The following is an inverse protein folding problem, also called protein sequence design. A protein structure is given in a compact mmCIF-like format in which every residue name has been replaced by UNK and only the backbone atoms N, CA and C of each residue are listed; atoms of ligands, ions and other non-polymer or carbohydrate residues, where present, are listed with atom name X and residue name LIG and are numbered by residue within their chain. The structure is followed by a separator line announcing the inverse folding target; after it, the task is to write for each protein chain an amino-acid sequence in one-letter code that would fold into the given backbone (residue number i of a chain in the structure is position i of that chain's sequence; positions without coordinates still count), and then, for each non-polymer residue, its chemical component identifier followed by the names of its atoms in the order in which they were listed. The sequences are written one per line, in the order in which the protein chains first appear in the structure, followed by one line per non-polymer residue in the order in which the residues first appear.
data_IF_961972524759
#
_entry.id   IF_961972524759
#
_cell.length_a   1.000
_cell.length_b   1.000
_cell.length_c   1.000
_cell.angle_alpha   90.00
_cell.angle_beta   90.00
_cell.angle_gamma   90.00
#
_symmetry.space_group_name_H-M   'P 1'
#
loop_
_entity.id
_entity.type
_entity.pdbx_description
1 polymer ?
#
# COMPACT_ATOMS: atom_id res chain seq x y z
N UNK A 1 17.63 -20.78 16.14
CA UNK A 1 17.40 -19.51 15.33
C UNK A 1 17.08 -17.85 15.71
N UNK A 2 16.51 -17.72 16.23
CA UNK A 2 15.51 -16.74 16.98
C UNK A 2 16.05 -16.30 17.95
N UNK A 3 17.75 -16.02 17.83
CA UNK A 3 18.36 -15.37 18.90
C UNK A 3 19.28 -13.66 17.71
N UNK A 4 18.86 -14.28 16.11
CA UNK A 4 20.10 -13.11 15.23
C UNK A 4 19.28 -12.33 14.97
N UNK A 5 17.94 -12.23 14.54
CA UNK A 5 16.82 -11.31 14.22
C UNK A 5 16.75 -10.09 14.79
N UNK A 6 16.86 -10.11 16.49
CA UNK A 6 16.90 -9.35 16.95
C UNK A 6 17.77 -7.98 17.50
N UNK A 7 19.00 -8.25 16.51
CA UNK A 7 20.08 -7.24 16.40
C UNK A 7 20.04 -6.61 15.43
N UNK A 8 19.13 -4.98 15.17
CA UNK A 8 19.42 -4.25 14.09
C UNK A 8 20.94 -3.55 14.74
N UNK A 9 21.97 -3.55 13.98
CA UNK A 9 23.03 -2.68 14.59
C UNK A 9 22.79 -0.96 14.39
N UNK A 10 22.97 -0.65 15.94
CA UNK A 10 22.87 0.98 15.92
C UNK A 10 23.88 1.53 14.53
N UNK A 11 23.49 2.08 13.54
CA UNK A 11 23.93 2.72 12.81
C UNK A 11 24.35 4.33 13.49
N UNK A 12 25.59 4.18 14.50
CA UNK A 12 25.87 5.33 14.37
C UNK A 12 26.51 6.08 13.25
N UNK A 13 26.21 7.08 12.90
CA UNK A 13 26.51 8.19 11.70
C UNK A 13 28.06 8.07 10.90
N UNK A 14 29.26 7.29 11.47
CA UNK A 14 30.32 7.36 11.31
C UNK A 14 30.60 6.12 10.85
N UNK A 15 29.96 4.86 10.23
CA UNK A 15 30.04 3.71 10.05
C UNK A 15 29.37 3.20 8.75
N UNK A 16 29.52 4.01 8.02
CA UNK A 16 28.91 3.43 6.54
C UNK A 16 29.81 2.78 5.60
N UNK A 17 30.99 2.25 6.61
CA UNK A 17 32.02 1.88 6.09
C UNK A 17 32.63 0.03 5.75
N UNK A 18 32.06 -0.31 6.66
CA UNK A 18 32.07 -2.23 6.34
C UNK A 18 31.29 -2.98 5.54
N UNK A 19 29.89 -2.62 5.61
CA UNK A 19 28.79 -3.92 5.91
C UNK A 19 28.05 -3.54 4.49
N UNK A 20 28.24 -2.52 4.04
CA UNK A 20 27.99 -1.82 2.94
C UNK A 20 28.74 -1.47 1.73
N UNK A 21 30.50 -1.69 1.44
CA UNK A 21 30.92 -1.68 0.76
C UNK A 21 30.85 -3.00 0.04
N UNK A 22 30.33 -4.05 0.51
CA UNK A 22 29.82 -5.25 -0.81
C UNK A 22 28.24 -5.04 -1.46
N UNK A 23 27.70 -4.09 -0.88
CA UNK A 23 26.17 -4.29 -1.88
C UNK A 23 25.86 -2.80 -2.66
N UNK A 24 27.02 -1.65 -2.47
CA UNK A 24 26.51 -0.90 -3.05
C UNK A 24 24.84 0.25 -2.51
N UNK A 25 24.66 -0.55 -1.90
CA UNK A 25 23.17 0.76 -1.40
C UNK A 25 23.74 1.57 0.32
N UNK A 26 22.51 2.43 -0.01
CA UNK A 26 23.03 3.58 0.72
C UNK A 26 21.19 3.95 1.32
N UNK A 27 21.34 4.05 2.81
CA UNK A 27 19.88 4.21 3.54
C UNK A 27 19.64 5.74 2.60
N UNK A 28 17.80 5.79 2.22
CA UNK A 28 17.87 7.19 1.66
C UNK A 28 16.74 7.66 2.85
N UNK A 29 16.67 6.90 3.83
CA UNK A 29 15.54 7.45 5.17
C UNK A 29 16.97 8.13 5.67
N UNK A 30 16.76 8.84 6.94
CA UNK A 30 17.04 9.16 8.53
C UNK A 30 16.84 7.57 9.00
N UNK A 31 15.92 8.59 10.20
CA UNK A 31 15.90 7.64 11.79
C UNK A 31 14.58 6.43 11.08
N UNK A 32 13.56 6.04 9.66
CA UNK A 32 12.68 5.52 9.78
C UNK A 32 12.95 4.97 8.59
N UNK A 33 14.00 3.90 8.22
CA UNK A 33 13.86 2.54 7.59
C UNK A 33 14.23 1.69 7.69
N UNK A 34 14.03 0.43 7.01
CA UNK A 34 13.55 -1.20 7.18
C UNK A 34 14.38 -1.62 5.84
N UNK A 35 14.84 -2.82 6.25
CA UNK A 35 15.85 -3.31 5.38
C UNK A 35 15.53 -4.86 6.04
N UNK A 36 15.63 -6.10 5.08
CA UNK A 36 15.49 -7.19 6.14
C UNK A 36 16.60 -8.43 5.06
N UNK A 37 17.04 -9.28 5.54
CA UNK A 37 17.93 -9.74 4.88
C UNK A 37 17.32 -10.67 4.40
N UNK A 38 18.11 -11.23 3.18
CA UNK A 38 17.36 -12.17 2.16
C UNK A 38 17.06 -13.71 2.86
N UNK A 39 17.36 -13.98 3.61
CA UNK A 39 16.88 -15.62 4.30
C UNK A 39 15.35 -15.13 4.92
N UNK A 40 15.04 -14.25 4.91
CA UNK A 40 13.63 -13.80 5.44
C UNK A 40 12.53 -14.27 4.37
N UNK A 41 12.85 -14.20 3.05
CA UNK A 41 12.37 -14.69 1.63
C UNK A 41 12.11 -15.99 2.24
N UNK A 42 12.97 -16.80 2.12
CA UNK A 42 13.10 -18.40 2.80
C UNK A 42 11.88 -18.73 3.49
N UNK A 43 12.02 -18.07 4.63
CA UNK A 43 10.92 -18.04 6.06
C UNK A 43 9.87 -17.94 5.31
N UNK A 44 9.36 -16.86 4.28
CA UNK A 44 8.25 -16.41 3.98
C UNK A 44 7.72 -17.85 2.74
N UNK A 45 8.74 -18.46 2.23
CA UNK A 45 8.47 -19.74 1.72
C UNK A 45 8.25 -20.37 2.35
N UNK A 46 8.39 -21.03 3.46
CA UNK A 46 8.73 -21.96 4.44
C UNK A 46 7.16 -21.79 5.23
N UNK A 47 6.65 -21.08 4.90
CA UNK A 47 5.22 -20.34 5.77
C UNK A 47 4.20 -20.54 4.54
N UNK A 48 4.69 -20.53 2.96
CA UNK A 48 3.75 -20.99 2.17
C UNK A 48 3.30 -19.60 1.29
N UNK A 49 4.15 -18.21 1.74
CA UNK A 49 3.78 -17.07 0.39
C UNK A 49 4.87 -17.16 -0.45
N UNK A 50 4.06 -17.05 -1.54
CA UNK A 50 4.33 -17.43 -3.11
C UNK A 50 4.34 -16.36 -4.16
N UNK A 51 3.13 -15.38 -3.46
CA UNK A 51 3.58 -14.11 -4.17
C UNK A 51 3.82 -12.71 -3.08
N UNK A 52 4.50 -11.87 -3.68
CA UNK A 52 4.64 -10.45 -3.39
C UNK A 52 4.35 -8.73 -3.81
N UNK A 53 3.33 -8.34 -3.34
CA UNK A 53 3.39 -6.77 -3.68
C UNK A 53 4.19 -6.10 -2.88
N UNK A 54 5.20 -5.49 -3.62
CA UNK A 54 6.76 -5.06 -3.29
C UNK A 54 6.74 -3.57 -3.61
N UNK A 55 5.12 -2.84 -3.94
CA UNK A 55 5.24 -1.31 -4.43
C UNK A 55 4.57 -0.90 -3.06
N UNK A 56 5.84 -0.10 -1.83
CA UNK A 56 5.43 0.18 -0.80
C UNK A 56 6.40 1.47 -0.35
N UNK A 57 6.00 2.29 0.51
CA UNK A 57 6.77 3.39 0.67
C UNK A 57 8.25 3.17 1.24
N UNK A 58 8.60 1.58 1.93
CA UNK A 58 9.61 1.49 2.41
C UNK A 58 10.72 0.69 0.85
N UNK A 59 10.27 0.19 0.14
CA UNK A 59 10.73 -0.08 -1.34
C UNK A 59 11.79 0.93 -1.70
N UNK A 60 12.05 1.83 -1.39
CA UNK A 60 13.42 2.38 -1.61
C UNK A 60 14.03 2.78 -0.46
N UNK A 61 14.04 2.53 0.46
CA UNK A 61 14.85 2.72 1.52
C UNK A 61 16.63 2.34 1.72
N UNK A 62 16.73 1.56 0.75
CA UNK A 62 18.10 1.71 0.53
C UNK A 62 18.58 1.68 -0.76
N UNK A 63 17.77 2.86 -1.83
CA UNK A 63 17.74 3.49 -2.78
C UNK A 63 18.10 2.43 -4.43
N UNK A 64 18.18 2.95 -5.55
CA UNK A 64 17.92 2.03 -6.56
C UNK A 64 18.70 0.56 -6.12
N UNK A 65 19.69 0.42 -5.79
CA UNK A 65 20.95 -0.81 -5.08
C UNK A 65 20.00 -1.46 -4.88
N UNK A 66 19.33 -1.32 -3.71
CA UNK A 66 18.14 -2.01 -2.42
C UNK A 66 16.99 -2.49 -3.20
N UNK A 67 16.83 -1.28 -4.60
CA UNK A 67 15.57 -2.39 -5.58
C UNK A 67 15.82 -3.49 -6.29
N UNK A 68 17.45 -2.94 -7.10
CA UNK A 68 17.46 -4.12 -7.77
C UNK A 68 17.94 -5.11 -7.02
N UNK A 69 18.66 -5.36 -5.67
CA UNK A 69 18.64 -6.64 -5.08
C UNK A 69 17.91 -7.49 -4.47
N UNK A 70 16.45 -6.48 -4.06
CA UNK A 70 15.31 -7.03 -3.88
C UNK A 70 14.94 -7.82 -5.12
N UNK A 71 14.71 -7.31 -6.58
CA UNK A 71 14.50 -8.23 -7.42
C UNK A 71 15.23 -9.28 -7.86
N UNK A 72 16.48 -9.30 -7.48
CA UNK A 72 17.33 -10.07 -7.73
C UNK A 72 17.11 -11.45 -7.01
N UNK A 73 16.69 -11.08 -5.20
CA UNK A 73 16.49 -12.34 -4.51
C UNK A 73 15.04 -13.24 -4.25
N UNK A 74 13.91 -11.97 -4.81
CA UNK A 74 12.55 -12.87 -5.22
C UNK A 74 12.68 -13.27 -6.43
N UNK A 75 13.30 -12.99 -7.42
CA UNK A 75 13.30 -13.57 -8.77
C UNK A 75 14.08 -14.87 -8.74
N UNK A 76 15.57 -15.37 -7.79
CA UNK A 76 15.79 -16.34 -7.41
C UNK A 76 15.23 -17.27 -6.93
N UNK A 77 14.43 -17.12 -6.31
CA UNK A 77 13.43 -17.59 -5.29
C UNK A 77 12.12 -18.12 -5.62
N UNK A 78 12.04 -17.59 -6.97
CA UNK A 78 10.44 -17.64 -7.85
C UNK A 78 9.53 -17.14 -7.02
N UNK A 79 9.16 -16.18 -6.13
CA UNK A 79 7.93 -15.50 -6.07
C UNK A 79 7.64 -15.01 -7.12
N UNK A 80 5.88 -15.09 -7.56
CA UNK A 80 5.29 -14.04 -8.26
C UNK A 80 5.47 -12.50 -7.47
N UNK A 81 5.88 -11.85 -8.08
CA UNK A 81 6.34 -10.41 -7.82
C UNK A 81 5.83 -9.23 -9.09
N UNK A 82 5.58 -7.93 -7.95
CA UNK A 82 5.35 -6.72 -8.56
C UNK A 82 5.49 -5.63 -7.84
N UNK A 83 5.24 -4.51 -8.69
CA UNK A 83 5.26 -3.22 -8.33
C UNK A 83 7.10 -2.10 -7.76
N UNK A 84 8.08 -2.96 -8.31
CA UNK A 84 9.02 -1.93 -8.06
C UNK A 84 10.41 -2.64 -9.63
N UNK A 85 11.33 -1.81 -10.22
CA UNK A 85 12.03 -2.08 -11.28
C UNK A 85 12.88 -1.64 -11.41
N UNK A 86 13.52 -2.00 -12.53
CA UNK A 86 14.85 -1.27 -12.83
C UNK A 86 14.50 0.33 -13.97
N UNK A 87 13.28 -0.04 -13.75
CA UNK A 87 12.81 1.52 -14.90
C UNK A 87 11.78 1.39 -14.61
N UNK A 88 10.75 2.59 -14.97
CA UNK A 88 9.07 2.84 -14.78
C UNK A 88 8.04 1.57 -15.89
N UNK A 89 8.85 1.27 -16.71
CA UNK A 89 8.44 0.31 -17.88
C UNK A 89 8.21 -0.98 -17.16
N UNK A 90 9.55 -1.25 -16.62
CA UNK A 90 9.32 -3.04 -15.85
C UNK A 90 9.09 -2.39 -14.47
N UNK A 91 8.70 -1.64 -13.77
CA UNK A 91 8.46 -1.23 -12.33
C UNK A 91 6.58 -1.51 -12.45
N UNK A 92 6.26 -1.17 -14.07
CA UNK A 92 4.79 -1.10 -14.10
C UNK A 92 4.28 -2.56 -14.70
N UNK A 93 5.24 -3.78 -15.05
CA UNK A 93 4.49 -5.03 -15.90
C UNK A 93 4.09 -5.39 -14.40
N UNK A 94 3.08 -6.06 -14.67
CA UNK A 94 2.47 -7.39 -13.85
C UNK A 94 2.89 -8.39 -14.03
N UNK A 95 3.39 -8.51 -12.32
CA UNK A 95 3.98 -10.15 -12.26
C UNK A 95 2.87 -10.86 -12.63
N UNK A 96 3.57 -11.71 -13.14
CA UNK A 96 2.32 -13.22 -14.38
C UNK A 96 3.54 -14.26 -14.05
N UNK A 97 2.49 -15.25 -13.12
CA UNK A 97 2.66 -16.72 -12.74
C UNK A 97 1.87 -17.43 -12.72
N UNK A 98 2.12 -19.04 -12.82
CA UNK A 98 1.14 -20.41 -12.77
C UNK A 98 1.14 -20.69 -11.45
N UNK A 99 -0.07 -20.31 -10.66
CA UNK A 99 0.35 -20.66 -9.21
C UNK A 99 -1.50 -21.92 -9.21
N UNK A 100 -0.86 -22.94 -8.62
CA UNK A 100 -1.80 -24.34 -9.04
C UNK A 100 -2.21 -24.28 -10.11
N UNK A 101 -3.99 -24.00 -10.47
CA UNK A 101 -4.43 -24.69 -11.86
C UNK A 101 -4.92 -22.53 -12.62
N UNK A 102 -4.00 -21.76 -11.75
CA UNK A 102 -4.74 -21.05 -12.44
C UNK A 102 -3.36 -19.96 -12.83
N UNK A 103 -3.27 -19.13 -14.17
CA UNK A 103 -2.75 -17.62 -14.49
C UNK A 103 -2.35 -16.69 -13.54
N UNK A 104 -1.73 -16.45 -12.39
CA UNK A 104 -2.01 -15.24 -11.78
C UNK A 104 -1.25 -13.93 -12.43
N UNK A 105 -2.15 -12.91 -12.27
CA UNK A 105 -1.60 -11.73 -12.44
C UNK A 105 -1.33 -10.68 -11.19
N UNK A 106 -0.66 -10.40 -10.85
CA UNK A 106 -0.52 -9.37 -9.66
C UNK A 106 0.10 -7.99 -10.21
N UNK A 107 -1.12 -7.15 -9.61
CA UNK A 107 -0.43 -5.72 -10.08
C UNK A 107 0.04 -5.09 -8.44
N UNK A 108 1.06 -4.58 -8.65
CA UNK A 108 0.97 -3.84 -7.14
C UNK A 108 1.51 -2.10 -7.36
N UNK A 109 0.58 -1.37 -6.81
CA UNK A 109 1.43 0.42 -7.21
C UNK A 109 1.36 0.76 -5.63
N UNK A 110 2.18 2.18 -5.68
CA UNK A 110 2.16 2.81 -4.03
C UNK A 110 1.89 4.19 -4.50
N UNK A 111 0.82 5.03 -4.15
CA UNK A 111 0.48 6.19 -4.01
C UNK A 111 0.92 7.42 -3.14
N UNK A 112 2.11 6.94 -2.29
CA UNK A 112 2.89 7.78 -1.77
C UNK A 112 1.67 8.36 -0.50
N UNK A 113 1.54 9.38 0.29
CA UNK A 113 3.24 10.62 -0.32
C UNK A 113 4.60 9.83 0.12
N UNK A 114 4.95 10.32 -1.00
CA UNK A 114 6.55 9.96 -1.49
C UNK A 114 7.79 10.89 -1.88
N UNK A 115 9.16 10.85 -1.72
CA UNK A 115 9.92 11.51 -2.70
C UNK A 115 9.56 10.98 -4.10
N UNK A 116 9.78 12.07 -4.96
CA UNK A 116 9.87 11.56 -6.14
C UNK A 116 10.70 10.92 -6.81
N UNK A 117 11.92 11.12 -5.82
CA UNK A 117 13.31 10.12 -6.03
C UNK A 117 13.00 8.60 -5.95
N UNK A 118 11.91 8.13 -5.34
CA UNK A 118 11.51 6.88 -5.04
C UNK A 118 11.29 5.57 -6.12
N UNK A 119 10.43 6.58 -6.95
CA UNK A 119 9.96 5.92 -8.08
C UNK A 119 10.51 5.89 -9.48
N UNK A 120 10.28 4.71 -10.13
CA UNK A 120 11.30 4.47 -11.05
C UNK A 120 10.78 5.24 -12.36
N UNK A 121 11.62 5.50 -12.91
CA UNK A 121 12.04 6.27 -14.00
C UNK A 121 12.31 5.54 -15.61
N UNK A 122 12.02 6.02 -16.61
CA UNK A 122 12.32 5.47 -17.77
C UNK A 122 13.95 6.23 -18.41
N UNK A 123 14.54 6.09 -19.05
CA UNK A 123 15.30 6.73 -19.76
C UNK A 123 14.50 7.76 -20.41
N UNK A 124 15.51 9.00 -20.37
CA UNK A 124 15.24 10.39 -21.23
C UNK A 124 16.63 10.51 -22.06
N UNK A 125 16.34 11.76 -23.30
CA UNK A 125 17.93 12.26 -23.80
C UNK A 125 19.02 12.26 -23.03
N UNK A 126 18.08 13.00 -21.60
CA UNK A 126 19.04 13.75 -20.49
C UNK A 126 19.42 12.83 -19.02
N UNK A 127 18.54 11.87 -19.06
CA UNK A 127 18.71 11.10 -17.75
C UNK A 127 18.97 9.47 -17.88
N UNK A 128 19.52 8.68 -17.47
CA UNK A 128 19.21 7.40 -17.45
C UNK A 128 18.10 7.13 -16.98
N UNK A 129 17.68 5.42 -17.05
CA UNK A 129 16.77 5.19 -16.62
C UNK A 129 17.45 4.79 -14.72
N UNK A 130 16.28 5.15 -14.23
CA UNK A 130 15.97 4.92 -12.47
C UNK A 130 15.77 3.25 -12.03
N UNK A 131 15.94 2.79 -11.14
CA UNK A 131 15.55 1.78 -10.55
C UNK A 131 14.37 2.41 -9.59
N UNK A 132 13.47 1.79 -9.36
CA UNK A 132 12.19 2.29 -8.48
C UNK A 132 11.15 1.17 -8.15
N UNK A 133 9.90 2.24 -7.74
CA UNK A 133 8.88 1.87 -6.78
C UNK A 133 8.04 1.86 -8.18
N UNK A 134 7.09 1.56 -8.20
CA UNK A 134 5.59 1.65 -9.20
C UNK A 134 4.65 2.35 -9.10
N UNK A 135 4.70 3.77 -9.63
CA UNK A 135 3.75 5.22 -9.04
C UNK A 135 2.31 5.25 -9.49
N UNK A 136 1.07 5.33 -8.76
CA UNK A 136 -0.18 5.91 -9.06
C UNK A 136 0.37 7.28 -8.10
N UNK A 137 0.26 8.17 -9.54
CA UNK A 137 -0.02 9.90 -9.32
C UNK A 137 -1.18 10.10 -8.53
N UNK A 138 -0.75 10.74 -7.57
CA UNK A 138 -2.10 11.51 -6.10
C UNK A 138 -1.93 12.89 -6.59
N UNK A 139 -2.69 13.39 -6.47
CA UNK A 139 -2.58 15.03 -6.10
C UNK A 139 -3.14 15.16 -4.37
N UNK A 140 -2.69 16.09 -3.36
CA UNK A 140 -3.51 16.22 -2.31
C UNK A 140 -3.99 17.51 -2.73
N UNK A 141 -5.13 18.21 -2.32
CA UNK A 141 -5.85 19.04 -1.90
C UNK A 141 -6.36 19.82 -0.82
N UNK A 142 -6.41 20.94 -0.67
CA UNK A 142 -7.35 20.99 0.94
C UNK A 142 -8.87 22.14 0.04
N UNK A 143 -9.67 21.22 0.36
CA UNK A 143 -11.32 22.00 0.16
C UNK A 143 -11.54 23.12 0.76
N UNK A 144 -11.87 24.25 0.11
CA UNK A 144 -12.55 25.36 1.29
C UNK A 144 -13.75 25.68 0.93
N UNK A 145 -14.39 26.07 1.62
CA UNK A 145 -15.40 26.86 0.99
C UNK A 145 -15.54 27.90 0.07
N UNK A 146 -16.33 28.67 -0.67
CA UNK A 146 -15.80 29.60 -1.51
C UNK A 146 -15.89 31.06 -0.98
N UNK A 147 -16.52 31.75 0.27
CA UNK A 147 -15.72 32.56 0.64
C UNK A 147 -14.45 32.81 0.93
N UNK A 148 -13.93 31.25 2.16
CA UNK A 148 -12.47 31.46 1.89
C UNK A 148 -11.70 31.50 1.04
N UNK A 149 -12.21 30.63 0.03
CA UNK A 149 -11.42 30.21 -1.10
C UNK A 149 -11.29 31.85 -2.15
N UNK A 150 -12.28 32.86 -2.20
CA UNK A 150 -11.60 33.91 -2.42
C UNK A 150 -10.93 34.87 -1.87
N UNK A 151 -11.00 34.66 -0.21
CA UNK A 151 -10.40 34.79 0.48
C UNK A 151 -8.34 34.41 0.22
N UNK A 152 -8.34 33.69 -0.09
CA UNK A 152 -7.01 32.73 0.00
C UNK A 152 -6.50 33.62 -1.79
N UNK A 153 -7.27 33.48 -2.50
CA UNK A 153 -6.91 34.00 -3.66
C UNK A 153 -6.80 35.50 -4.16
N UNK A 154 -7.43 36.22 -3.11
CA UNK A 154 -7.01 37.51 -3.08
C UNK A 154 -6.10 38.01 -2.41
N UNK A 155 -5.36 36.82 -1.12
CA UNK A 155 -4.08 36.86 -0.50
C UNK A 155 -2.68 36.61 -1.31
N UNK A 156 -3.61 35.51 -2.07
CA UNK A 156 -2.16 35.12 -3.27
C UNK A 156 -2.00 36.23 -4.56
N UNK A 157 -3.17 36.89 -4.70
CA UNK A 157 -2.81 38.62 -5.32
C UNK A 157 -1.92 39.19 -5.20
N UNK A 158 -1.84 39.29 -3.68
CA UNK A 158 -1.04 40.01 -3.07
C UNK A 158 0.49 39.63 -2.74
N UNK A 159 0.65 38.56 -3.05
CA UNK A 159 1.96 37.88 -2.80
C UNK A 159 2.61 38.40 -4.25
N UNK A 160 3.94 38.82 -4.30
CA UNK A 160 4.27 38.62 -5.14
C UNK A 160 5.55 37.81 -5.65
N UNK A 161 4.66 36.72 -6.76
CA UNK A 161 5.21 35.73 -7.29
C UNK A 161 6.18 35.95 -8.39
N UNK A 162 7.30 35.76 -8.14
CA UNK A 162 8.46 35.77 -9.13
C UNK A 162 7.98 34.51 -10.38
N UNK A 163 8.16 34.41 -11.33
CA UNK A 163 8.43 33.13 -12.05
C UNK A 163 9.51 32.03 -11.48
N UNK A 164 10.79 32.72 -11.22
CA UNK A 164 12.10 32.00 -10.33
C UNK A 164 11.67 31.68 -9.15
N UNK A 165 10.77 31.97 -8.65
CA UNK A 165 10.15 31.48 -7.64
C UNK A 165 10.05 29.47 -7.51
N UNK A 166 9.21 29.72 -8.51
CA UNK A 166 8.25 28.30 -8.65
C UNK A 166 9.77 27.56 -9.42
N UNK A 167 10.27 28.18 -10.49
CA UNK A 167 11.78 27.35 -10.69
C UNK A 167 12.94 26.77 -9.81
N UNK A 168 12.87 28.27 -8.67
CA UNK A 168 13.84 27.44 -7.91
C UNK A 168 13.78 26.24 -7.15
N UNK A 169 12.88 25.81 -6.72
CA UNK A 169 12.52 24.79 -6.08
C UNK A 169 12.01 23.27 -6.98
N UNK A 170 11.59 23.47 -8.51
CA UNK A 170 11.53 22.71 -9.13
C UNK A 170 13.06 22.36 -9.53
N UNK A 171 13.34 20.68 -10.04
CA UNK A 171 13.92 20.07 -10.95
C UNK A 171 13.64 21.03 -12.05
N UNK A 172 14.35 21.12 -13.28
CA UNK A 172 14.45 21.63 -14.51
C UNK A 172 13.76 20.97 -15.06
N UNK A 173 13.48 19.38 -14.93
CA UNK A 173 12.54 18.74 -15.41
C UNK A 173 11.24 18.19 -14.85
N UNK A 174 10.98 18.77 -13.67
CA UNK A 174 9.94 18.61 -13.29
C UNK A 174 8.68 19.36 -14.16
N UNK A 175 7.17 19.02 -14.14
CA UNK A 175 6.53 19.47 -14.81
C UNK A 175 6.22 20.42 -13.80
N UNK A 176 6.11 21.87 -13.87
CA UNK A 176 5.39 23.10 -13.23
C UNK A 176 4.35 22.60 -12.77
N UNK A 177 3.72 22.71 -11.12
CA UNK A 177 2.56 22.18 -10.42
C UNK A 177 1.50 23.24 -10.70
N UNK A 178 0.94 23.07 -11.99
CA UNK A 178 -0.13 24.32 -12.60
C UNK A 178 -1.23 23.86 -11.62
N UNK A 179 -1.63 24.81 -11.08
CA UNK A 179 -2.86 24.52 -10.51
C UNK A 179 -3.90 24.43 -11.84
N UNK A 180 -5.27 23.70 -12.02
CA UNK A 180 -5.87 23.75 -12.59
C UNK A 180 -7.06 25.12 -12.65
N UNK A 181 -7.61 24.86 -13.55
CA UNK A 181 -9.12 26.08 -13.37
C UNK A 181 -10.05 26.32 -11.72
N UNK A 182 -10.01 27.02 -11.13
CA UNK A 182 -10.36 26.69 -10.38
C UNK A 182 -9.65 25.72 -9.00
N UNK A 183 -8.46 25.95 -9.36
CA UNK A 183 -7.31 25.95 -7.62
C UNK A 183 -7.02 27.02 -7.65
N UNK A 184 -5.88 27.09 -6.40
CA UNK A 184 -5.04 28.03 -5.79
C UNK A 184 -3.88 27.32 -5.61
N UNK A 185 -2.82 27.33 -5.89
CA UNK A 185 -1.43 26.85 -4.97
C UNK A 185 -0.81 27.95 -4.64
N UNK A 186 -1.09 27.34 -3.12
CA UNK A 186 0.02 28.63 -2.24
C UNK A 186 1.31 27.99 -2.22
N UNK A 187 2.66 27.64 -2.59
CA UNK A 187 4.01 27.21 -2.11
C UNK A 187 3.82 25.65 -2.41
N UNK A 188 3.13 24.94 -3.34
CA UNK A 188 3.17 23.10 -2.96
C UNK A 188 1.53 22.72 -2.53
N UNK A 189 0.92 23.49 -1.78
CA UNK A 189 -0.34 23.27 -1.24
C UNK A 189 -1.61 23.84 -2.18
N UNK A 190 -2.33 23.04 -2.86
CA UNK A 190 -3.53 23.28 -3.99
C UNK A 190 -4.78 23.50 -3.09
N UNK A 191 -5.15 24.51 -2.96
CA UNK A 191 -6.71 24.59 -2.81
C UNK A 191 -7.87 24.50 -4.12
N UNK A 192 -8.73 24.07 -3.51
CA UNK A 192 -10.02 24.04 -4.04
C UNK A 192 -11.17 24.28 -3.69
N UNK A 193 -11.99 24.89 -4.18
CA UNK A 193 -13.76 25.19 -3.98
C UNK A 193 -14.33 23.86 -3.42
N UNK A 194 -15.13 23.88 -2.37
CA UNK A 194 -15.79 22.88 -1.48
C UNK A 194 -16.46 23.12 -1.15
N UNK A 195 -17.77 22.73 -0.88
CA UNK A 195 -19.03 22.94 -0.11
C UNK A 195 -18.57 22.98 1.83
N UNK A 196 -17.50 21.97 1.81
CA UNK A 196 -17.18 22.33 3.29
C UNK A 196 -15.72 21.95 3.16
N UNK A 197 -14.93 22.65 4.19
CA UNK A 197 -13.55 21.91 4.64
C UNK A 197 -13.14 20.89 4.47
N UNK A 198 -11.64 20.57 4.02
CA UNK A 198 -11.43 19.02 3.89
C UNK A 198 -10.14 18.68 3.05
N UNK A 199 -10.08 17.86 3.86
CA UNK A 199 -8.77 17.30 2.88
C UNK A 199 -8.65 16.16 1.57
N UNK A 200 -8.36 16.22 0.63
CA UNK A 200 -8.95 15.53 -0.58
C UNK A 200 -7.40 15.15 -1.19
N UNK A 201 -7.86 13.76 -1.88
CA UNK A 201 -6.86 13.22 -2.48
C UNK A 201 -7.55 12.97 -4.17
N UNK A 202 -7.18 13.30 -5.29
CA UNK A 202 -7.16 13.32 -6.25
C UNK A 202 -6.22 11.92 -6.80
N UNK A 203 -6.62 11.08 -7.69
CA UNK A 203 -5.85 10.12 -8.40
C UNK A 203 -5.91 10.51 -10.43
N UNK A 204 -4.82 11.03 -10.33
CA UNK A 204 -4.17 11.47 -11.68
C UNK A 204 -5.01 10.51 -12.71
N UNK A 205 -5.40 11.10 -13.66
CA UNK A 205 -6.45 10.12 -14.78
C UNK A 205 -5.44 9.23 -15.42
N UNK A 206 -4.23 10.01 -16.24
CA UNK A 206 -3.26 9.37 -17.09
C UNK A 206 -2.60 8.28 -16.22
N UNK A 207 -2.18 8.33 -15.33
CA UNK A 207 -1.65 7.34 -14.43
C UNK A 207 -2.42 6.06 -14.37
N UNK A 208 -3.79 6.20 -13.58
CA UNK A 208 -4.58 5.52 -13.45
C UNK A 208 -4.86 4.96 -14.90
N UNK A 209 -4.88 4.99 -15.99
CA UNK A 209 -5.67 4.30 -16.90
C UNK A 209 -4.53 3.77 -17.31
N UNK A 210 -3.17 3.88 -17.29
CA UNK A 210 -1.78 2.60 -17.42
C UNK A 210 -2.02 1.62 -16.95
N UNK A 211 -2.70 1.43 -15.35
CA UNK A 211 -2.79 0.84 -14.64
C UNK A 211 -3.86 -0.21 -14.73
N UNK A 212 -5.20 0.57 -14.95
CA UNK A 212 -6.30 -0.22 -15.44
C UNK A 212 -6.48 -0.73 -16.75
N UNK A 213 -5.66 -0.43 -17.82
CA UNK A 213 -5.16 -1.09 -18.73
C UNK A 213 -4.64 -2.28 -19.15
N UNK A 214 -3.24 -2.08 -17.78
CA UNK A 214 -2.96 -3.52 -17.58
C UNK A 214 -3.76 -4.37 -16.92
N UNK A 215 -4.63 -4.35 -16.15
CA UNK A 215 -5.36 -5.09 -15.42
C UNK A 215 -6.34 -5.33 -16.40
N UNK A 216 -7.08 -4.76 -17.42
CA UNK A 216 -8.55 -5.25 -18.67
C UNK A 216 -7.17 -6.29 -19.81
N UNK A 217 -5.77 -5.96 -19.73
CA UNK A 217 -5.36 -6.88 -20.51
C UNK A 217 -4.97 -8.27 -20.41
N UNK A 218 -4.97 -8.26 -18.69
CA UNK A 218 -4.61 -9.60 -18.38
C UNK A 218 -5.88 -10.39 -18.12
N UNK A 219 -7.09 -9.75 -17.66
CA UNK A 219 -7.93 -10.07 -17.37
C UNK A 219 -8.71 -10.63 -18.62
N UNK A 220 -8.73 -9.98 -19.87
CA UNK A 220 -8.63 -10.37 -21.28
C UNK A 220 -8.15 -11.71 -21.60
N UNK A 221 -7.20 -11.98 -20.96
CA UNK A 221 -6.02 -13.54 -20.96
C UNK A 221 -6.74 -14.28 -20.43
N UNK A 222 -7.64 -14.22 -19.16
CA UNK A 222 -8.17 -14.99 -18.91
C UNK A 222 -7.48 -15.27 -17.13
N UNK A 223 -6.05 -13.97 -16.76
CA UNK A 223 -5.37 -14.18 -15.92
C UNK A 223 -6.58 -13.79 -14.41
N UNK A 224 -5.94 -14.57 -13.48
CA UNK A 224 -6.45 -13.93 -12.01
C UNK A 224 -6.00 -13.23 -11.91
N UNK A 225 -6.34 -11.94 -11.81
CA UNK A 225 -5.59 -10.28 -11.60
C UNK A 225 -6.10 -9.92 -10.20
N UNK A 226 -4.81 -9.79 -9.41
CA UNK A 226 -4.47 -9.19 -8.21
C UNK A 226 -4.36 -8.20 -8.45
N UNK A 227 -4.81 -6.87 -7.80
CA UNK A 227 -4.69 -5.42 -7.68
C UNK A 227 -4.48 -5.45 -6.67
N UNK A 228 -2.98 -4.78 -6.12
CA UNK A 228 -2.62 -3.67 -4.50
C UNK A 228 -2.20 -2.94 -4.69
N UNK A 229 -2.46 -1.82 -3.70
CA UNK A 229 -2.46 -0.67 -3.46
C UNK A 229 -1.76 -0.39 -2.31
N UNK A 230 -0.87 0.56 -2.05
CA UNK A 230 -0.21 1.18 -0.88
C UNK A 230 -0.34 2.12 -0.83
N UNK A 231 -0.77 3.18 0.07
CA UNK A 231 -0.92 4.49 0.50
C UNK A 231 -0.72 4.94 1.72
N UNK A 232 -0.28 6.11 1.95
CA UNK A 232 -0.40 7.06 3.31
C UNK A 232 -1.33 8.09 3.28
N UNK A 233 -2.07 8.59 2.71
CA UNK A 233 -2.98 9.51 2.76
C UNK A 233 -4.33 8.84 3.62
N UNK A 234 -4.17 8.44 4.59
CA UNK A 234 -5.44 8.47 5.72
C UNK A 234 -6.20 9.22 5.96
N UNK A 235 -7.68 8.99 6.57
CA UNK A 235 -8.19 10.16 7.15
C UNK A 235 -7.93 10.05 8.71
N UNK A 236 -8.22 11.33 9.36
CA UNK A 236 -8.33 11.16 11.20
C UNK A 236 -8.20 10.15 11.67
N UNK A 237 -9.45 8.90 11.47
CA UNK A 237 -9.68 7.63 11.95
C UNK A 237 -9.10 6.87 10.98
N UNK A 238 -7.65 6.39 11.61
CA UNK A 238 -7.38 4.96 10.67
C UNK A 238 -7.87 4.26 10.00
N UNK A 239 -9.06 3.40 10.78
CA UNK A 239 -10.08 2.24 10.36
C UNK A 239 -11.26 3.53 9.45
N UNK A 240 -11.00 4.59 9.46
CA UNK A 240 -11.78 5.28 8.16
C UNK A 240 -10.91 4.59 6.87
N UNK A 241 -12.02 4.44 5.49
CA UNK A 241 -11.12 4.00 4.32
C UNK A 241 -11.34 5.37 3.44
N UNK A 242 -10.71 6.20 2.94
CA UNK A 242 -10.59 6.98 2.05
C UNK A 242 -11.41 7.27 1.06
N UNK A 243 -12.09 7.92 0.31
CA UNK A 243 -13.46 7.91 -0.41
C UNK A 243 -12.01 7.51 -1.85
N UNK A 244 -11.61 8.26 -2.45
CA UNK A 244 -10.55 8.13 -3.48
C UNK A 244 -10.03 6.63 -3.69
N UNK A 245 -9.86 6.13 -2.22
CA UNK A 245 -9.32 4.48 -2.48
C UNK A 245 -10.61 3.49 -3.01
N UNK A 246 -12.34 4.08 -1.81
CA UNK A 246 -13.33 3.03 -2.81
C UNK A 246 -13.40 3.27 -4.11
N UNK A 247 -13.27 4.53 -4.50
CA UNK A 247 -13.52 4.60 -6.01
C UNK A 247 -12.33 4.30 -6.68
N UNK A 248 -10.88 3.87 -6.43
CA UNK A 248 -9.82 3.71 -7.61
C UNK A 248 -10.19 1.95 -7.04
N UNK A 249 -10.25 0.94 -5.86
CA UNK A 249 -10.86 0.30 -5.77
C UNK A 249 -11.92 -0.33 -6.88
N UNK A 250 -12.96 -0.25 -6.75
CA UNK A 250 -14.13 -0.23 -7.93
C UNK A 250 -13.61 -0.05 -9.14
N UNK A 251 -12.92 0.91 -9.32
CA UNK A 251 -12.87 1.13 -10.78
C UNK A 251 -11.66 -0.05 -11.01
N UNK A 252 -10.47 -0.68 -10.86
CA UNK A 252 -10.26 -1.78 -10.62
C UNK A 252 -10.86 -3.19 -10.90
N UNK A 253 -11.76 -3.17 -10.06
CA UNK A 253 -12.83 -4.51 -10.46
C UNK A 253 -13.81 -3.94 -11.81
N UNK A 254 -13.41 -2.98 -11.90
CA UNK A 254 -14.65 -2.79 -13.27
C UNK A 254 -13.81 -2.92 -14.58
N UNK A 255 -12.47 -2.67 -13.79
CA UNK A 255 -11.34 -3.13 -15.50
C UNK A 255 -10.70 -4.61 -15.24
N UNK A 256 -11.80 -5.60 -14.35
CA UNK A 256 -11.16 -6.51 -14.57
C UNK A 256 -10.39 -7.30 -13.64
N UNK A 257 -9.57 -6.83 -12.30
CA UNK A 257 -9.56 -7.16 -10.92
C UNK A 257 -10.12 -8.10 -10.51
N UNK A 258 -10.05 -9.56 -9.96
CA UNK A 258 -10.41 -10.19 -9.16
C UNK A 258 -10.34 -10.28 -8.05
N UNK A 259 -9.15 -9.30 -7.52
CA UNK A 259 -9.71 -8.73 -6.02
C UNK A 259 -8.49 -7.75 -5.97
N UNK A 260 -9.13 -6.82 -5.13
CA UNK A 260 -8.59 -5.68 -4.93
C UNK A 260 -8.27 -5.52 -2.85
N UNK A 261 -6.77 -5.36 -3.09
CA UNK A 261 -6.43 -5.28 -1.82
C UNK A 261 -5.49 -3.92 -1.39
N UNK A 262 -5.81 -3.22 0.05
CA UNK A 262 -5.18 -2.47 0.24
C UNK A 262 -4.24 -2.26 1.70
N UNK A 263 -3.24 -1.33 1.24
CA UNK A 263 -2.05 -1.51 2.99
C UNK A 263 -2.05 0.00 3.13
N UNK A 264 -1.86 0.05 3.85
CA UNK A 264 -0.85 1.77 4.65
C UNK A 264 -1.18 2.08 5.89
N UNK A 265 -2.52 2.15 6.17
CA UNK A 265 -2.97 2.14 7.55
C UNK A 265 -2.65 1.03 8.40
N UNK A 266 -2.10 0.84 9.28
CA UNK A 266 -1.26 -0.17 10.07
C UNK A 266 -2.66 -0.73 10.76
N UNK A 267 -4.03 -0.30 10.75
CA UNK A 267 -5.01 -1.10 11.27
C UNK A 267 -5.91 -1.68 10.18
N UNK A 268 -6.79 -2.70 11.00
CA UNK A 268 -7.88 -3.09 9.89
C UNK A 268 -9.00 -2.20 9.79
N UNK A 269 -9.06 -1.90 8.23
CA UNK A 269 -10.13 -1.05 7.74
C UNK A 269 -11.43 -1.97 7.67
N UNK A 270 -12.19 -1.87 6.23
CA UNK A 270 -13.04 -2.82 5.58
C UNK A 270 -12.94 -4.03 4.87
N UNK A 271 -13.90 -4.28 4.63
CA UNK A 271 -14.37 -5.44 3.16
C UNK A 271 -15.35 -4.86 2.82
N UNK A 272 -15.32 -4.86 1.40
CA UNK A 272 -16.34 -4.78 0.68
C UNK A 272 -16.21 -5.71 -0.57
N UNK A 273 -17.93 -6.59 -0.78
CA UNK A 273 -18.12 -7.61 -1.83
C UNK A 273 -18.73 -6.25 -3.28
N UNK A 274 -18.08 -6.04 -3.95
CA UNK A 274 -18.61 -5.27 -4.87
C UNK A 274 -18.48 -5.77 -6.45
N UNK A 275 -19.46 -5.98 -7.15
CA UNK A 275 -19.73 -7.01 -8.07
C UNK A 275 -19.79 -8.38 -8.10
N UNK A 276 -19.66 -9.17 -7.10
CA UNK A 276 -19.39 -10.27 -6.25
C UNK A 276 -17.95 -10.36 -6.34
N UNK A 277 -16.86 -9.63 -6.13
CA UNK A 277 -15.61 -10.02 -6.01
C UNK A 277 -14.99 -8.97 -4.99
N UNK A 278 -13.97 -9.38 -4.30
CA UNK A 278 -13.72 -8.62 -3.22
C UNK A 278 -12.75 -7.55 -3.12
N UNK A 279 -13.01 -6.43 -2.11
CA UNK A 279 -11.95 -5.55 -1.80
C UNK A 279 -11.85 -5.74 -0.07
N UNK A 280 -10.40 -5.59 0.05
CA UNK A 280 -9.48 -5.68 1.25
C UNK A 280 -9.01 -4.05 1.00
N UNK A 281 -10.02 -3.26 1.96
CA UNK A 281 -9.35 -1.88 2.44
C UNK A 281 -7.98 -2.01 2.91
N UNK A 282 -8.21 -2.68 4.25
CA UNK A 282 -6.96 -2.58 5.19
C UNK A 282 -7.41 -4.24 5.89
N UNK A 283 -6.38 -4.95 6.06
CA UNK A 283 -5.79 -6.16 6.72
C UNK A 283 -5.50 -6.07 7.89
N UNK A 284 -4.45 -5.03 8.35
CA UNK A 284 -3.65 -4.63 9.41
C UNK A 284 -2.29 -4.63 9.08
N UNK A 285 -1.51 -5.73 9.82
CA UNK A 285 0.09 -5.33 10.30
C UNK A 285 -0.13 -7.37 10.19
N UNK A 286 0.45 -7.80 9.70
CA UNK A 286 0.84 -9.57 9.54
C UNK A 286 2.15 -9.75 10.24
N UNK A 287 3.43 -9.15 10.12
CA UNK A 287 4.71 -8.60 10.54
C UNK A 287 4.85 -7.83 10.68
N UNK A 288 5.43 -6.98 11.78
CA UNK A 288 5.32 -5.52 12.38
C UNK A 288 6.53 -5.82 13.32
N UNK A 289 7.65 -4.96 13.05
CA UNK A 289 8.65 -5.44 14.15
C UNK A 289 8.66 -3.33 14.28
N UNK A 290 9.20 -2.94 15.35
CA UNK A 290 9.35 -0.99 15.80
C UNK A 290 10.75 -1.75 16.50
N UNK A 291 11.67 -0.78 16.33
CA UNK A 291 12.71 -0.15 17.12
C UNK A 291 12.42 0.01 18.81
N UNK A 292 13.28 -0.58 19.61
CA UNK A 292 12.77 -0.36 21.74
C UNK A 292 12.86 1.44 21.69
N UNK A 293 13.63 2.38 20.15
CA UNK A 293 13.96 3.60 20.88
C UNK A 293 12.91 4.43 20.06
N UNK A 294 11.61 3.61 18.74
CA UNK A 294 10.64 4.33 18.43
C UNK A 294 10.10 4.69 19.41
N UNK A 295 9.60 4.38 20.50
CA UNK A 295 8.73 4.39 21.66
C UNK A 295 7.66 3.26 21.28
N UNK A 296 6.31 3.13 21.98
CA UNK A 296 5.08 2.45 21.97
C UNK A 296 4.45 2.63 20.67
N UNK A 297 4.09 2.15 20.24
CA UNK A 297 3.40 2.07 18.83
C UNK A 297 1.39 2.12 19.55
N UNK A 298 0.93 3.34 19.78
CA UNK A 298 -0.47 2.92 20.04
C UNK A 298 -1.39 3.43 19.10
N UNK A 299 -2.62 3.06 18.61
CA UNK A 299 -3.10 2.52 19.48
C UNK A 299 -2.85 0.84 19.38
N UNK A 300 -3.49 -0.01 20.35
CA UNK A 300 -3.17 -1.30 20.22
C UNK A 300 -3.81 -2.08 19.15
N UNK A 301 -4.90 -1.62 18.12
CA UNK A 301 -5.03 -2.06 16.84
C UNK A 301 -3.81 -2.25 15.67
N UNK A 302 -2.81 -1.41 15.96
CA UNK A 302 -1.81 -1.79 15.30
C UNK A 302 -1.24 -3.09 15.22
N UNK A 303 -1.46 -3.72 16.41
CA UNK A 303 -0.68 -5.06 16.55
C UNK A 303 -1.99 -6.27 15.79
N UNK A 304 -2.70 -5.94 15.30
CA UNK A 304 -3.88 -6.77 14.95
C UNK A 304 -4.30 -6.47 13.53
N UNK A 305 -4.31 -7.78 13.21
CA UNK A 305 -4.72 -8.41 11.62
C UNK A 305 -5.84 -9.48 11.67
N UNK A 306 -6.01 -9.64 9.85
CA UNK A 306 -7.22 -10.55 9.49
C UNK A 306 -6.11 -11.14 8.22
N UNK A 307 -5.76 -12.82 8.20
CA UNK A 307 -6.10 -13.55 7.26
C UNK A 307 -7.18 -13.55 6.51
N UNK A 308 -7.30 -13.66 5.32
CA UNK A 308 -8.34 -13.82 4.96
C UNK A 308 -8.04 -14.59 3.60
N UNK A 309 -8.90 -16.33 3.70
CA UNK A 309 -8.88 -16.97 2.62
C UNK A 309 -10.17 -17.19 1.88
N UNK A 310 -9.83 -16.56 0.77
CA UNK A 310 -10.82 -16.51 -0.49
C UNK A 310 -11.03 -17.69 -0.94
N UNK A 311 -12.50 -18.45 -1.40
CA UNK A 311 -12.46 -19.63 -2.27
C UNK A 311 -13.27 -19.01 -3.46
N UNK A 312 -12.92 -19.90 -4.21
CA UNK A 312 -13.07 -19.56 -5.69
C UNK A 312 -13.60 -21.39 -6.21
N UNK A 313 -14.61 -21.15 -7.23
CA UNK A 313 -15.05 -22.43 -7.99
C UNK A 313 -13.95 -22.58 -8.94
N UNK A 314 -14.06 -23.57 -10.06
CA UNK A 314 -13.45 -24.02 -10.71
C UNK A 314 -13.92 -22.94 -11.95
N UNK A 315 -14.95 -22.24 -11.99
CA UNK A 315 -14.89 -21.10 -13.36
C UNK A 315 -14.59 -19.83 -12.60
N UNK A 316 -14.10 -19.66 -11.09
CA UNK A 316 -13.25 -18.11 -10.88
C UNK A 316 -14.25 -17.24 -10.11
N UNK A 317 -15.40 -17.83 -9.88
CA UNK A 317 -17.19 -17.30 -9.22
C UNK A 317 -15.96 -17.32 -7.59
N UNK A 318 -16.11 -15.98 -6.60
CA UNK A 318 -16.24 -16.24 -5.37
C UNK A 318 -17.52 -16.81 -4.69
N UNK A 319 -16.86 -17.88 -4.06
CA UNK A 319 -17.99 -18.89 -3.51
C UNK A 319 -18.27 -18.29 -1.80
N UNK A 320 -17.27 -17.52 -0.77
CA UNK A 320 -16.37 -17.14 0.07
C UNK A 320 -15.46 -17.08 0.62
N UNK A 321 -15.45 -16.15 1.97
CA UNK A 321 -14.05 -15.82 2.57
C UNK A 321 -13.99 -16.14 3.97
N UNK A 322 -13.30 -16.83 4.25
CA UNK A 322 -12.93 -17.32 5.93
C UNK A 322 -11.99 -16.22 6.10
N UNK A 323 -12.15 -15.78 7.22
CA UNK A 323 -11.57 -14.55 8.07
C UNK A 323 -10.83 -15.13 9.63
N UNK A 324 -9.69 -15.02 9.65
CA UNK A 324 -8.78 -15.49 10.97
C UNK A 324 -8.34 -14.53 11.54
N UNK A 325 -8.64 -14.13 12.40
CA UNK A 325 -7.98 -12.71 13.23
C UNK A 325 -6.59 -13.31 13.41
N UNK A 326 -5.36 -12.04 13.78
CA UNK A 326 -4.22 -12.47 13.65
C UNK A 326 -3.23 -11.34 14.84
N UNK A 327 -2.80 -11.72 15.87
CA UNK A 327 -2.27 -10.76 16.74
C UNK A 327 -0.28 -10.99 16.60
N UNK A 328 -0.26 -9.84 16.69
CA UNK A 328 1.49 -9.42 16.42
C UNK A 328 1.71 -9.47 17.93
N UNK A 329 2.87 -10.83 18.44
CA UNK A 329 2.74 -10.27 19.88
C UNK A 329 2.15 -11.40 20.73
N UNK A 330 2.44 -11.01 22.02
CA UNK A 330 1.65 -11.63 22.98
C UNK A 330 0.55 -10.62 23.65
N UNK A 331 -0.05 -9.99 22.90
CA UNK A 331 -1.86 -9.45 22.81
C UNK A 331 -2.69 -10.17 23.74
N UNK A 332 -2.45 -11.88 23.47
CA UNK A 332 -3.31 -12.67 23.43
C UNK A 332 -3.36 -12.88 25.40
N UNK A 333 -2.18 -12.54 26.07
CA UNK A 333 -1.80 -12.48 27.12
C UNK A 333 -0.52 -11.33 27.58
N UNK A 334 -1.08 -10.66 28.36
CA UNK A 334 -0.28 -9.30 28.57
C UNK A 334 0.81 -9.32 29.82
N UNK A 335 1.41 -10.66 30.04
CA UNK A 335 1.63 -11.56 31.09
C UNK A 335 3.64 -11.33 30.21
N UNK A 336 4.19 -10.12 31.09
CA UNK A 336 5.35 -10.27 31.29
C UNK A 336 6.24 -10.90 29.86
N UNK A 337 6.22 -10.60 28.43
CA UNK A 337 6.65 -11.13 27.40
C UNK A 337 8.52 -10.22 27.20
N UNK A 338 9.24 -11.13 27.60
CA UNK A 338 10.44 -10.46 26.83
C UNK A 338 9.73 -9.97 25.27
N UNK A 339 10.79 -8.74 25.15
CA UNK A 339 10.22 -8.26 23.66
C UNK A 339 11.13 -9.10 22.29
N UNK A 340 11.16 -10.16 22.48
CA UNK A 340 11.30 -11.16 21.44
C UNK A 340 10.53 -12.07 20.54
N UNK A 341 9.35 -11.41 20.38
CA UNK A 341 8.58 -12.27 20.14
C UNK A 341 7.17 -11.50 19.15
N UNK A 342 7.88 -10.95 18.18
CA UNK A 342 6.87 -10.53 17.12
C UNK A 342 6.52 -11.52 15.97
N UNK A 343 6.04 -12.56 16.49
CA UNK A 343 5.44 -13.27 15.60
C UNK A 343 4.05 -13.77 15.64
N UNK A 344 3.32 -12.96 14.35
CA UNK A 344 2.04 -13.73 14.13
C UNK A 344 1.37 -14.59 14.45
N UNK A 345 0.45 -14.22 15.58
CA UNK A 345 -0.20 -16.02 16.15
C UNK A 345 -1.43 -16.02 16.00
N UNK A 346 -2.88 -16.85 15.85
CA UNK A 346 -3.85 -16.60 15.69
C UNK A 346 -4.51 -16.01 17.01
N UNK A 347 -5.50 -15.39 17.09
CA UNK A 347 -6.17 -14.11 18.02
C UNK A 347 -7.04 -14.98 18.61
N UNK A 348 -6.75 -14.92 20.10
CA UNK A 348 -8.03 -15.49 20.65
C UNK A 348 -8.74 -14.61 21.79
N UNK A 349 -9.91 -15.43 22.42
CA UNK A 349 -10.42 -14.62 23.67
C UNK A 349 -11.20 -12.78 23.37
N UNK A 350 -11.00 -12.13 24.12
CA UNK A 350 -11.80 -10.96 24.10
C UNK A 350 -11.16 -9.90 22.58
N UNK A 351 -9.53 -10.18 22.41
CA UNK A 351 -8.87 -9.75 21.40
C UNK A 351 -9.24 -10.29 19.69
N UNK A 352 -9.46 -10.74 19.74
CA UNK A 352 -10.44 -11.80 18.13
C UNK A 352 -11.39 -11.36 18.27
N UNK A 353 -12.96 -11.39 19.25
CA UNK A 353 -13.94 -10.72 19.42
C UNK A 353 -14.05 -9.25 18.70
N UNK A 354 -13.26 -8.36 19.69
CA UNK A 354 -13.66 -7.13 19.91
C UNK A 354 -12.51 -6.33 18.11
N UNK A 355 -11.63 -7.29 18.12
CA UNK A 355 -10.84 -6.86 16.02
C UNK A 355 -12.08 -7.74 15.35
N UNK A 356 -12.73 -9.30 15.47
CA UNK A 356 -13.43 -9.10 13.97
C UNK A 356 -15.27 -8.64 14.51
N UNK A 357 -15.74 -8.17 15.29
CA UNK A 357 -16.47 -6.68 15.65
C UNK A 357 -16.40 -5.78 15.31
N UNK A 358 -15.24 -4.99 15.40
CA UNK A 358 -14.97 -3.63 14.43
C UNK A 358 -14.84 -3.60 13.31
N UNK A 359 -14.30 -4.92 12.79
CA UNK A 359 -14.17 -5.28 11.29
C UNK A 359 -15.62 -5.11 10.63
N UNK A 360 -16.37 -6.21 11.32
CA UNK A 360 -17.72 -6.34 11.28
C UNK A 360 -18.52 -4.89 10.75
N UNK A 361 -18.20 -4.49 11.98
CA UNK A 361 -19.09 -2.96 11.74
C UNK A 361 -19.02 -2.07 10.54
N UNK A 362 -17.46 -1.91 10.47
CA UNK A 362 -16.98 -1.17 9.27
C UNK A 362 -17.25 -1.60 8.04
N UNK A 363 -17.11 -2.62 7.78
CA UNK A 363 -17.58 -4.20 6.52
C UNK A 363 -19.57 -3.65 6.65
N UNK A 364 -20.00 -3.48 7.55
CA UNK A 364 -21.39 -3.09 6.95
C UNK A 364 -21.83 -1.67 6.47
N UNK A 365 -20.86 -0.90 6.44
CA UNK A 365 -21.00 0.70 5.96
C UNK A 365 -20.97 -0.14 4.57
N UNK A 366 -20.64 -0.83 3.82
CA UNK A 366 -19.89 -1.18 2.00
C UNK A 366 -20.96 -1.98 1.84
N UNK A 367 -22.44 -2.68 2.50
CA UNK A 367 -23.09 -3.38 2.49
C UNK A 367 -22.67 -5.24 2.67
N UNK A 368 -21.70 -5.24 3.53
CA UNK A 368 -21.00 -6.59 3.67
C UNK A 368 -21.53 -6.94 4.78
N UNK A 369 -21.75 -8.79 4.84
CA UNK A 369 -22.26 -9.04 6.13
C UNK A 369 -21.32 -9.95 6.40
N UNK A 370 -20.77 -10.21 7.66
CA UNK A 370 -19.74 -11.04 8.03
C UNK A 370 -20.38 -12.28 9.62
N UNK A 371 -20.09 -12.97 9.28
CA UNK A 371 -20.87 -14.22 10.44
C UNK A 371 -19.99 -14.68 11.34
N UNK A 372 -19.93 -14.27 12.37
CA UNK A 372 -18.78 -14.70 13.46
C UNK A 372 -19.35 -16.18 14.07
N UNK A 373 -18.09 -16.90 13.98
CA UNK A 373 -18.03 -18.09 14.75
C UNK A 373 -17.24 -18.22 15.63
N UNK A 374 -17.23 -18.08 16.79
CA UNK A 374 -16.01 -19.05 17.77
C UNK A 374 -14.99 -17.53 17.61
N UNK A 375 -14.45 -17.72 17.43
CA UNK A 375 -13.01 -16.52 16.88
C UNK A 375 -12.48 -16.66 15.07
N UNK A 376 -13.56 -17.12 14.72
CA UNK A 376 -13.39 -16.36 13.28
C UNK A 376 -14.63 -15.62 12.37
N UNK A 377 -14.19 -15.30 11.02
CA UNK A 377 -15.28 -15.03 10.68
C UNK A 377 -15.41 -15.53 9.36
N UNK A 378 -16.42 -15.31 8.69
CA UNK A 378 -17.32 -15.73 7.71
C UNK A 378 -17.98 -14.75 6.49
N UNK A 379 -17.82 -14.65 5.74
CA UNK A 379 -18.35 -13.86 4.69
C UNK A 379 -19.15 -14.91 3.48
N UNK A 380 -20.15 -14.96 3.48
CA UNK A 380 -21.06 -15.92 2.28
C UNK A 380 -21.66 -14.80 1.76
N UNK A 381 -20.92 -15.15 0.46
CA UNK A 381 -21.07 -13.98 -1.15
C UNK A 381 -22.46 -15.01 -1.78
N UNK A 382 -23.48 -14.35 -2.02
CA UNK A 382 -24.70 -14.87 -2.74
C UNK A 382 -24.39 -14.68 -3.87
N UNK A 383 -24.97 -16.32 -4.84
CA UNK A 383 -24.20 -16.09 -6.50
C UNK A 383 -24.52 -14.72 -6.89
N UNK A 384 -24.11 -14.73 -7.93
CA UNK A 384 -23.81 -13.25 -9.06
C UNK A 384 -25.48 -13.35 -9.53
N UNK A 385 -26.21 -12.18 -9.11
CA UNK A 385 -27.35 -12.00 -10.02
C UNK A 385 -26.86 -12.24 -11.45
N UNK A 386 -27.55 -13.01 -12.00
CA UNK A 386 -27.49 -12.83 -13.47
C UNK A 386 -28.57 -11.87 -14.03
N UNK A 387 -28.10 -10.69 -14.58
CA UNK A 387 -28.77 -10.09 -15.28
C UNK A 387 -28.85 -10.29 -16.29
N UNK A 388 -30.32 -10.68 -16.63
CA UNK A 388 -30.45 -10.94 -18.06
C UNK A 388 -30.80 -10.15 -18.83
#
# INVERSE_FOLDING_TARGET
MSREIARSPQLKSASCSRYWRRSQHCPTKGRYFGYSRAEVLDALQDIGFNALALANNHAFDLGAGGVLSTLEEVQERGFLHAGIGVDATDARELGRRRLGTRDVALLAIDAGPGPSSMYAENHTAFRPSRPGVNRLKTVRKIGVPDGHFRRLARLGGHLQSSPFELTNYAQPEDPPEIASDGELNFYGTVFTQAANFGRMVEVDQASASIHLSAIGQASARGDFVIAYLHHHHWEPGWQDVPRWVQTFARTCIDAGADVFVSHGAPVLQAVEIYNGLPIFYGLGNFLFHVHPDEGEWDPPEVWQSIVAACRYDESGTLEGIDLLPVVIGDLNDRIGSERGRLVPVPATGHVARDGLEGFVSRSRAFGTGIEISGYSGRIVVPPARKFG
#
